data_IF_040126243815
#
_entry.id   IF_040126243815
#
_cell.length_a   1.000
_cell.length_b   1.000
_cell.length_c   1.000
_cell.angle_alpha   90.00
_cell.angle_beta   90.00
_cell.angle_gamma   90.00
#
_symmetry.space_group_name_H-M   'P 1'
#
loop_
_entity.id
_entity.type
_entity.pdbx_description
1 polymer ?
#
# COMPACT_ATOMS: atom_id res chain seq x y z
N UNK A 1 -26.61 -21.43 -24.21
CA UNK A 1 -25.98 -20.60 -22.85
C UNK A 1 -25.23 -21.12 -22.37
N UNK A 2 -23.78 -20.62 -22.01
CA UNK A 2 -22.78 -21.49 -20.87
C UNK A 2 -23.06 -20.92 -19.63
N UNK A 3 -22.88 -21.50 -18.63
CA UNK A 3 -23.61 -21.42 -17.34
C UNK A 3 -21.64 -21.15 -16.93
N UNK A 4 -21.57 -20.23 -16.68
CA UNK A 4 -19.98 -19.92 -16.27
C UNK A 4 -20.23 -20.18 -14.44
N UNK A 5 -20.26 -20.55 -14.34
CA UNK A 5 -19.89 -21.21 -12.88
C UNK A 5 -18.63 -20.18 -12.25
N UNK A 6 -19.27 -19.26 -11.87
CA UNK A 6 -17.82 -18.41 -10.73
C UNK A 6 -17.15 -19.53 -10.25
N UNK A 7 -15.52 -19.97 -10.13
CA UNK A 7 -15.25 -21.25 -9.38
C UNK A 7 -14.71 -20.36 -8.46
N UNK A 8 -15.65 -20.46 -7.06
CA UNK A 8 -15.99 -19.41 -5.84
C UNK A 8 -14.82 -20.16 -5.19
N UNK A 9 -13.40 -20.56 -4.99
CA UNK A 9 -12.26 -20.80 -4.93
C UNK A 9 -12.39 -20.10 -3.30
N UNK A 10 -11.91 -20.56 -2.17
CA UNK A 10 -11.68 -19.80 -1.26
C UNK A 10 -10.39 -19.07 -1.22
N UNK A 11 -10.33 -17.62 -0.82
CA UNK A 11 -8.83 -17.26 -0.80
C UNK A 11 -8.76 -17.26 0.14
N UNK A 12 -7.15 -17.65 0.03
CA UNK A 12 -6.48 -17.89 0.70
C UNK A 12 -4.73 -17.77 0.96
N UNK A 13 -4.04 -17.33 1.92
CA UNK A 13 -2.60 -16.97 1.72
C UNK A 13 -1.77 -18.04 0.15
N UNK A 14 -2.02 -19.00 -0.18
CA UNK A 14 -1.88 -20.19 -0.59
C UNK A 14 -2.31 -19.82 -2.35
N UNK A 15 -3.88 -19.18 -2.19
CA UNK A 15 -4.24 -19.09 -3.65
C UNK A 15 -3.86 -17.18 -3.75
N UNK A 16 -3.69 -16.32 -2.86
CA UNK A 16 -3.04 -15.16 -3.19
C UNK A 16 -1.32 -15.20 -3.90
N UNK A 17 -0.38 -16.32 -3.17
CA UNK A 17 0.52 -16.40 -3.58
C UNK A 17 0.51 -17.23 -5.23
N UNK A 18 -0.63 -17.92 -5.65
CA UNK A 18 -1.10 -18.63 -7.10
C UNK A 18 -0.72 -17.28 -8.31
N UNK A 19 -1.85 -16.46 -7.00
CA UNK A 19 -2.41 -15.36 -7.98
C UNK A 19 -1.00 -14.32 -8.70
N UNK A 20 -0.27 -13.85 -7.13
CA UNK A 20 0.70 -12.97 -7.50
C UNK A 20 1.66 -13.36 -8.33
N UNK A 21 2.42 -14.56 -8.40
CA UNK A 21 3.08 -15.64 -8.47
C UNK A 21 2.65 -15.50 -10.25
N UNK A 22 1.28 -15.80 -10.44
CA UNK A 22 1.01 -16.09 -12.38
C UNK A 22 0.82 -14.70 -12.83
N UNK A 23 0.47 -13.98 -12.52
CA UNK A 23 0.50 -12.35 -12.67
C UNK A 23 2.57 -11.12 -12.59
N UNK A 24 3.30 -12.54 -12.40
CA UNK A 24 4.47 -12.00 -12.48
C UNK A 24 4.33 -10.57 -11.68
N UNK A 25 3.68 -10.82 -10.27
CA UNK A 25 4.37 -9.50 -9.54
C UNK A 25 5.32 -10.13 -8.29
N UNK A 26 5.83 -11.48 -7.72
CA UNK A 26 6.64 -12.11 -7.02
C UNK A 26 7.08 -13.39 -7.96
N UNK A 27 8.47 -13.32 -7.09
CA UNK A 27 8.73 -14.87 -7.51
C UNK A 27 8.43 -16.02 -6.98
N UNK A 28 8.84 -17.45 -7.63
CA UNK A 28 8.10 -18.56 -7.19
C UNK A 28 9.11 -18.63 -4.97
N UNK A 29 10.08 -18.36 -5.07
CA UNK A 29 10.88 -17.99 -3.93
C UNK A 29 10.55 -17.05 -3.00
N UNK A 30 10.12 -16.04 -2.96
CA UNK A 30 9.24 -15.16 -2.30
C UNK A 30 8.01 -15.85 -1.67
N UNK A 31 7.42 -16.22 -3.08
CA UNK A 31 5.62 -17.28 -2.61
C UNK A 31 5.88 -18.17 -1.20
N UNK A 32 7.52 -18.86 -1.67
CA UNK A 32 7.64 -19.81 -0.77
C UNK A 32 7.77 -19.36 0.66
N UNK A 33 9.19 -18.40 0.88
CA UNK A 33 9.24 -17.75 2.31
C UNK A 33 8.21 -17.23 2.85
N UNK A 34 7.13 -16.67 2.04
CA UNK A 34 5.73 -16.18 2.93
C UNK A 34 4.68 -17.22 3.39
N UNK A 35 4.70 -18.45 2.42
CA UNK A 35 3.85 -19.11 3.24
C UNK A 35 4.69 -20.18 4.05
N UNK A 36 5.73 -20.41 4.11
CA UNK A 36 6.38 -21.28 5.24
C UNK A 36 6.44 -20.20 6.91
N UNK A 37 6.22 -18.84 6.30
CA UNK A 37 6.02 -17.99 7.26
C UNK A 37 4.63 -18.70 7.74
N UNK A 38 3.30 -18.19 7.14
CA UNK A 38 2.10 -18.31 7.23
C UNK A 38 1.75 -19.71 7.09
N UNK A 39 3.00 -20.78 7.37
CA UNK A 39 2.44 -21.92 7.95
C UNK A 39 1.29 -22.81 8.83
N UNK A 40 0.88 -22.26 9.23
CA UNK A 40 0.01 -22.46 10.55
C UNK A 40 -1.29 -22.06 10.03
N UNK A 41 -1.64 -21.17 9.16
CA UNK A 41 -3.07 -20.27 8.70
C UNK A 41 -2.88 -19.91 7.25
N UNK A 42 -2.08 -20.67 6.26
CA UNK A 42 -1.50 -20.06 4.92
C UNK A 42 -2.80 -20.85 3.89
N UNK A 43 -3.67 -21.93 4.71
CA UNK A 43 -4.99 -22.60 4.04
C UNK A 43 -5.97 -22.09 4.44
N UNK A 44 -6.00 -21.42 5.57
CA UNK A 44 -7.26 -20.52 5.85
C UNK A 44 -8.08 -20.18 5.46
N UNK A 45 -9.30 -20.03 4.89
CA UNK A 45 -9.87 -18.80 4.52
C UNK A 45 -9.78 -17.60 5.01
N UNK A 46 -9.38 -16.97 4.25
CA UNK A 46 -9.56 -14.95 4.55
C UNK A 46 -10.79 -14.86 3.80
N UNK A 47 -11.72 -13.85 4.66
CA UNK A 47 -13.15 -13.41 3.83
C UNK A 47 -13.04 -11.95 4.31
N UNK A 48 -12.81 -11.41 4.70
CA UNK A 48 -12.49 -9.76 4.47
C UNK A 48 -11.41 -9.28 3.63
N UNK A 49 -11.96 -7.62 2.41
CA UNK A 49 -11.34 -7.35 1.92
C UNK A 49 -10.01 -7.25 2.41
N UNK A 50 -10.03 -6.77 3.69
CA UNK A 50 -9.03 -5.67 4.02
C UNK A 50 -7.38 -6.81 4.46
N UNK A 51 -8.41 -7.75 4.71
CA UNK A 51 -6.84 -9.22 5.39
C UNK A 51 -6.59 -9.60 3.92
N UNK A 52 -7.23 -9.48 2.99
CA UNK A 52 -6.64 -9.81 1.75
C UNK A 52 -5.70 -8.99 1.43
N UNK A 53 -6.26 -7.33 1.22
CA UNK A 53 -4.93 -6.22 1.34
C UNK A 53 -3.89 -6.55 2.00
N UNK A 54 -4.28 -6.62 3.61
CA UNK A 54 -2.98 -7.08 4.24
C UNK A 54 -2.23 -8.15 4.25
N UNK A 55 -2.81 -9.40 3.34
CA UNK A 55 -1.79 -10.28 2.87
C UNK A 55 -0.77 -9.96 1.88
N UNK A 56 -1.25 -8.97 0.88
CA UNK A 56 -0.73 -8.27 -0.47
C UNK A 56 0.51 -7.76 0.10
N UNK A 57 0.64 -7.05 1.59
CA UNK A 57 1.88 -6.17 2.05
C UNK A 57 2.82 -7.57 2.52
N UNK A 58 2.29 -9.00 3.14
CA UNK A 58 3.22 -10.01 3.05
C UNK A 58 3.92 -10.17 2.16
N UNK A 59 3.17 -10.48 1.11
CA UNK A 59 4.05 -10.94 -0.20
C UNK A 59 5.06 -9.75 -0.96
N UNK A 60 5.10 -8.43 -0.42
CA UNK A 60 6.00 -7.54 -0.81
C UNK A 60 5.71 -6.60 -1.83
N UNK A 61 4.14 -6.90 -2.23
CA UNK A 61 3.31 -5.61 -3.45
C UNK A 61 2.55 -4.77 -2.84
N UNK A 62 2.47 -4.41 -1.76
CA UNK A 62 2.07 -3.89 -1.09
C UNK A 62 2.44 -2.73 -0.25
N UNK A 63 2.25 -1.43 0.00
CA UNK A 63 2.39 -0.80 1.84
C UNK A 63 1.25 -0.68 2.23
N UNK A 64 1.62 -0.99 3.49
CA UNK A 64 0.72 -0.43 4.84
C UNK A 64 0.31 1.20 5.04
N UNK A 65 -0.70 1.70 5.02
CA UNK A 65 -0.60 3.03 5.69
C UNK A 65 -1.28 2.85 7.00
N UNK A 66 -1.04 2.49 8.02
CA UNK A 66 -1.36 2.46 9.78
C UNK A 66 -2.12 4.04 10.20
N UNK A 67 -3.19 4.18 10.47
CA UNK A 67 -3.39 5.96 10.59
C UNK A 67 -3.24 5.98 12.16
N UNK A 68 -3.42 4.83 13.03
CA UNK A 68 -3.50 5.16 14.43
C UNK A 68 -2.25 4.39 15.31
N UNK A 69 -1.65 4.48 16.23
CA UNK A 69 -0.99 4.00 17.20
C UNK A 69 0.24 4.38 16.76
N UNK A 70 0.90 5.45 16.14
CA UNK A 70 2.37 5.44 15.26
C UNK A 70 3.01 6.65 16.19
N UNK A 71 3.79 5.84 16.71
CA UNK A 71 4.91 7.01 17.17
C UNK A 71 5.71 7.93 16.67
N UNK A 72 5.49 9.11 16.82
CA UNK A 72 5.99 10.26 16.35
C UNK A 72 5.82 9.82 14.30
N UNK A 73 4.71 10.93 14.02
CA UNK A 73 3.57 10.47 12.72
C UNK A 73 5.02 10.80 11.84
N UNK A 74 5.66 12.20 11.76
CA UNK A 74 6.35 12.73 11.07
C UNK A 74 7.81 11.88 10.94
N UNK A 75 8.20 10.96 11.74
CA UNK A 75 9.08 10.15 11.13
C UNK A 75 8.29 8.64 10.35
N UNK A 76 7.44 8.60 10.60
CA UNK A 76 6.40 7.29 10.17
C UNK A 76 6.53 7.94 8.40
N UNK A 77 6.22 8.84 7.99
CA UNK A 77 6.01 9.75 6.75
C UNK A 77 7.14 9.00 6.28
N UNK A 78 8.69 9.56 6.51
CA UNK A 78 9.71 8.86 6.09
C UNK A 78 10.31 7.65 5.63
N UNK A 79 9.96 6.61 6.75
CA UNK A 79 9.30 4.97 6.67
C UNK A 79 8.62 5.11 5.79
N UNK A 80 7.35 5.12 5.62
CA UNK A 80 6.34 4.72 4.43
C UNK A 80 6.71 5.51 2.92
N UNK A 81 7.45 6.31 3.08
CA UNK A 81 7.68 6.60 1.50
C UNK A 81 9.49 6.02 1.25
N UNK A 82 10.06 5.23 2.10
CA UNK A 82 11.12 4.49 1.82
C UNK A 82 10.21 3.11 1.45
N UNK A 83 9.66 2.63 1.93
CA UNK A 83 9.23 0.60 1.74
C UNK A 83 8.04 0.95 0.21
N UNK A 84 7.71 2.14 -0.08
CA UNK A 84 6.84 2.37 -1.22
C UNK A 84 8.12 2.46 -2.34
N UNK A 85 9.30 3.68 -2.17
CA UNK A 85 10.31 3.47 -3.44
C UNK A 85 11.05 2.06 -3.22
N UNK A 86 11.44 1.18 -1.95
CA UNK A 86 11.91 0.26 -2.47
C UNK A 86 10.79 -0.80 -3.28
N UNK A 87 9.47 -1.06 -3.18
CA UNK A 87 8.29 -1.78 -3.79
C UNK A 87 8.66 -1.39 -5.47
N UNK A 88 9.28 -0.04 -5.98
CA UNK A 88 9.61 -0.09 -7.44
C UNK A 88 11.01 -0.44 -7.77
N UNK A 89 11.81 -1.90 -7.41
CA UNK A 89 12.89 -2.08 -7.30
C UNK A 89 14.28 -0.73 -8.07
N UNK A 90 13.86 0.51 -7.05
CA UNK A 90 15.32 0.77 -7.62
C UNK A 90 14.73 1.96 -8.56
N UNK A 91 14.01 2.00 -8.89
CA UNK A 91 13.24 3.21 -10.36
C UNK A 91 13.19 4.45 -9.34
N UNK A 92 12.60 4.45 -8.41
CA UNK A 92 12.33 5.46 -7.54
C UNK A 92 13.43 5.80 -6.13
N UNK A 93 13.56 6.42 -6.19
CA UNK A 93 14.50 7.09 -4.16
C UNK A 93 14.15 8.45 -4.17
N UNK A 94 13.90 8.28 -2.96
CA UNK A 94 13.72 9.44 -2.14
C UNK A 94 14.93 9.40 -1.13
N UNK A 95 14.54 10.81 -0.92
CA UNK A 95 15.85 11.52 0.11
C UNK A 95 15.37 12.81 0.76
N UNK A 96 16.30 13.78 1.38
CA UNK A 96 16.07 14.85 1.78
C UNK A 96 15.08 15.15 2.57
N UNK A 97 14.42 13.90 2.97
CA UNK A 97 12.74 14.24 3.75
C UNK A 97 13.10 14.93 5.28
N UNK A 98 11.76 16.01 5.28
CA UNK A 98 11.60 16.63 6.36
C UNK A 98 10.07 17.14 6.38
N UNK A 99 9.56 17.01 7.89
CA UNK A 99 8.17 17.33 8.59
C UNK A 99 8.60 19.06 8.61
N UNK A 100 7.58 19.73 8.13
CA UNK A 100 7.95 21.08 8.40
C UNK A 100 6.42 21.49 9.02
N UNK A 101 6.25 21.57 10.50
CA UNK A 101 5.25 22.19 11.30
C UNK A 101 4.54 23.56 10.91
N UNK A 102 3.32 24.09 10.75
CA UNK A 102 2.53 24.74 10.81
C UNK A 102 2.94 26.22 11.98
N UNK A 103 3.04 25.22 13.07
CA UNK A 103 3.34 26.20 14.28
C UNK A 103 4.24 25.28 15.11
N UNK A 104 5.43 25.45 14.98
CA UNK A 104 6.60 24.41 15.90
C UNK A 104 6.62 25.00 17.24
N UNK A 105 5.51 25.71 18.35
CA UNK A 105 5.71 26.14 19.32
C UNK A 105 4.59 25.18 19.65
N UNK A 106 3.64 24.90 19.02
CA UNK A 106 2.41 23.78 19.62
C UNK A 106 3.13 22.25 19.00
N UNK A 107 3.58 21.84 19.98
CA UNK A 107 3.71 20.45 20.11
C UNK A 107 2.93 19.15 19.71
N UNK A 108 1.54 19.59 20.13
CA UNK A 108 0.46 19.31 19.31
C UNK A 108 -0.32 19.14 18.02
N UNK A 109 0.16 20.37 17.20
CA UNK A 109 0.00 20.96 15.80
C UNK A 109 0.48 19.62 14.81
N UNK A 110 -1.00 19.21 14.36
CA UNK A 110 -1.29 18.57 13.47
C UNK A 110 -0.80 18.97 11.87
N UNK A 111 -1.00 20.35 11.61
CA UNK A 111 -0.81 20.82 10.74
C UNK A 111 0.44 21.23 10.20
N UNK A 112 0.79 20.32 9.11
CA UNK A 112 2.30 20.91 8.51
C UNK A 112 2.37 20.52 6.68
N UNK A 113 3.75 20.41 6.54
CA UNK A 113 3.97 20.24 4.99
C UNK A 113 4.95 18.97 5.12
N UNK A 114 4.79 18.02 4.54
CA UNK A 114 5.97 16.87 4.44
C UNK A 114 6.81 17.73 2.69
N UNK A 115 7.88 17.25 3.35
CA UNK A 115 9.04 17.54 2.28
C UNK A 115 10.01 16.50 1.91
N UNK A 116 9.97 16.01 0.22
CA UNK A 116 11.27 15.15 0.04
C UNK A 116 11.81 15.34 -1.23
N UNK A 117 12.67 14.23 -1.88
CA UNK A 117 13.60 14.35 -3.14
C UNK A 117 13.03 13.17 -3.76
N UNK A 118 12.09 13.29 -4.70
CA UNK A 118 12.15 11.99 -5.76
C UNK A 118 12.68 12.18 -6.69
N UNK A 119 13.85 10.91 -7.33
CA UNK A 119 15.00 11.29 -7.61
C UNK A 119 15.32 12.47 -8.29
N UNK A 120 15.65 13.17 -7.55
CA UNK A 120 16.56 14.70 -7.60
C UNK A 120 15.31 15.93 -7.88
N UNK A 121 13.94 15.30 -7.41
CA UNK A 121 12.97 16.30 -7.68
C UNK A 121 12.28 16.77 -6.54
N UNK A 122 12.43 17.48 -5.89
CA UNK A 122 11.31 18.19 -4.59
C UNK A 122 9.87 17.91 -4.72
N UNK A 123 9.77 17.05 -4.33
CA UNK A 123 7.84 17.26 -3.52
C UNK A 123 7.50 17.79 -2.33
N UNK A 124 6.44 18.41 -1.81
CA UNK A 124 5.84 19.05 -1.48
C UNK A 124 4.78 18.61 -0.86
N UNK A 125 3.70 18.14 0.20
CA UNK A 125 2.22 17.80 1.33
C UNK A 125 2.26 18.28 1.41
N UNK A 126 0.88 18.78 1.56
CA UNK A 126 -0.27 19.40 3.19
C UNK A 126 -0.12 18.22 4.09
N UNK A 127 -0.45 18.44 5.40
CA UNK A 127 -0.74 17.21 5.93
C UNK A 127 -1.68 17.86 7.08
N UNK A 128 -2.40 17.38 7.33
CA UNK A 128 -3.54 17.53 8.08
C UNK A 128 -4.48 16.48 9.29
N UNK A 129 -2.68 16.13 10.06
CA UNK A 129 -2.98 14.77 10.90
C UNK A 129 -3.92 15.56 12.36
N UNK A 130 -4.80 14.42 12.98
CA UNK A 130 -5.42 15.33 14.24
C UNK A 130 -4.66 14.97 15.46
N UNK A 131 -3.41 14.38 15.49
CA UNK A 131 -2.37 14.49 16.20
C UNK A 131 -1.01 13.94 16.15
N UNK A 132 -0.16 14.02 16.82
CA UNK A 132 1.14 13.49 16.72
C UNK A 132 1.23 11.99 16.39
N UNK A 133 0.11 11.16 16.77
CA UNK A 133 0.15 9.56 17.23
C UNK A 133 -0.91 9.03 16.24
N UNK A 134 -1.22 10.35 15.18
CA UNK A 134 -2.02 9.73 13.87
C UNK A 134 -1.85 10.83 12.72
N UNK A 135 -1.57 9.45 11.40
CA UNK A 135 -1.37 9.66 10.21
C UNK A 135 -2.50 10.72 9.57
N UNK A 136 -2.76 11.56 8.86
CA UNK A 136 -2.99 12.14 7.65
C UNK A 136 -3.14 10.61 6.06
N UNK A 137 -3.75 10.08 6.37
CA UNK A 137 -4.09 8.79 5.22
C UNK A 137 -3.99 9.56 4.16
N UNK A 138 -5.06 10.65 3.81
CA UNK A 138 -4.86 11.28 2.54
C UNK A 138 -3.25 11.77 1.63
N UNK A 139 -2.81 12.58 2.90
CA UNK A 139 -1.64 13.31 2.67
C UNK A 139 -0.31 11.83 2.15
N UNK A 140 -0.35 10.60 2.90
CA UNK A 140 0.22 9.44 2.73
C UNK A 140 -0.35 8.69 1.20
N UNK A 141 -1.15 8.99 1.33
CA UNK A 141 -1.57 8.11 -0.42
C UNK A 141 -1.15 8.82 -1.18
N UNK A 142 -1.28 10.22 -1.24
CA UNK A 142 -0.88 11.35 -2.33
C UNK A 142 0.52 11.07 -2.64
N UNK A 143 1.00 10.90 -1.33
CA UNK A 143 3.04 10.92 -1.66
C UNK A 143 3.35 9.89 -1.89
N UNK A 144 2.77 8.38 -1.92
CA UNK A 144 3.24 6.92 -2.51
C UNK A 144 2.50 7.34 -3.75
N UNK A 145 1.22 7.92 -4.18
CA UNK A 145 0.88 7.86 -5.44
C UNK A 145 1.90 8.45 -6.42
N UNK A 146 2.63 9.50 -5.60
CA UNK A 146 3.46 10.41 -6.61
C UNK A 146 5.03 9.32 -6.45
N UNK A 147 4.91 8.29 -5.83
CA UNK A 147 6.07 7.82 -5.96
C UNK A 147 6.17 6.94 -7.23
N UNK A 148 4.85 7.06 -7.85
CA UNK A 148 4.27 5.94 -9.37
C UNK A 148 6.00 6.16 -10.12
N UNK A 149 6.80 5.07 -10.77
CA UNK A 149 7.62 5.50 -11.44
C UNK A 149 7.17 6.14 -12.97
N UNK A 150 7.78 6.94 -13.64
CA UNK A 150 7.60 7.65 -14.78
C UNK A 150 8.09 6.60 -15.59
N UNK A 151 8.83 5.35 -15.56
CA UNK A 151 8.79 4.49 -17.02
C UNK A 151 8.57 2.96 -16.88
N UNK A 152 7.69 3.16 -15.93
CA UNK A 152 7.28 1.48 -15.65
C UNK A 152 5.47 1.87 -15.58
N UNK A 153 4.96 0.48 -16.59
CA UNK A 153 3.56 0.81 -16.62
C UNK A 153 2.98 0.42 -15.22
N UNK A 154 3.66 0.32 -13.89
CA UNK A 154 3.01 0.53 -12.49
C UNK A 154 2.36 1.50 -12.21
N UNK A 155 1.80 1.42 -11.41
CA UNK A 155 1.56 2.57 -10.67
C UNK A 155 0.83 2.56 -9.10
N UNK A 156 0.93 3.32 -7.92
CA UNK A 156 0.66 2.71 -6.87
C UNK A 156 -1.03 3.51 -7.32
N UNK A 157 -2.06 2.32 -5.94
CA UNK A 157 -3.06 2.59 -6.18
C UNK A 157 -3.38 1.91 -4.77
N UNK A 158 -4.20 2.58 -4.04
CA UNK A 158 -6.01 2.28 -2.56
C UNK A 158 -5.95 1.18 -2.64
N UNK A 159 -6.15 0.33 -2.19
CA UNK A 159 -7.48 -0.78 -2.23
C UNK A 159 -8.54 -0.17 -1.64
N UNK A 160 -9.35 -0.25 -2.20
CA UNK A 160 -11.24 -0.04 -1.69
C UNK A 160 -11.32 -0.81 -0.50
N UNK A 161 -11.54 0.17 0.41
CA UNK A 161 -12.10 -0.68 1.89
C UNK A 161 -13.47 -0.82 1.81
N UNK A 162 -13.70 -1.45 2.29
CA UNK A 162 -15.15 -1.92 2.70
C UNK A 162 -15.75 -1.79 3.83
N UNK A 163 -16.66 -0.33 4.28
CA UNK A 163 -17.69 -0.19 5.09
C UNK A 163 -16.64 1.50 6.21
N UNK A 164 -17.26 1.98 7.17
CA UNK A 164 -16.54 3.42 7.90
C UNK A 164 -15.78 2.83 8.81
N UNK A 165 -14.21 3.11 8.71
CA UNK A 165 -13.65 3.12 10.04
C UNK A 165 -12.49 1.85 9.82
N UNK A 166 -11.62 1.89 8.59
CA UNK A 166 -10.45 0.98 8.72
C UNK A 166 -9.27 2.04 9.18
N UNK A 167 -8.69 1.47 10.20
CA UNK A 167 -7.46 2.10 10.19
C UNK A 167 -6.23 2.17 9.47
N UNK A 168 -6.31 1.19 8.39
CA UNK A 168 -5.69 0.68 7.72
C UNK A 168 -5.81 0.83 5.99
N UNK A 169 -5.07 1.50 5.11
CA UNK A 169 -4.81 1.46 3.80
C UNK A 169 -3.44 1.48 3.13
N UNK A 170 -4.14 0.05 2.26
CA UNK A 170 -3.40 -0.32 1.25
C UNK A 170 -2.52 -0.30 0.08
N UNK A 171 -1.43 0.23 -0.18
CA UNK A 171 -1.02 1.04 -1.27
C UNK A 171 -0.62 -0.29 -2.28
N UNK A 172 -0.79 -0.22 -3.66
CA UNK A 172 -0.65 -1.53 -4.05
C UNK A 172 0.21 -0.97 -5.42
N UNK A 173 1.66 -1.39 -5.81
CA UNK A 173 2.50 -1.17 -7.12
C UNK A 173 1.80 -2.10 -7.95
N UNK A 174 1.17 -1.78 -9.27
CA UNK A 174 0.62 -2.57 -10.54
C UNK A 174 0.88 -2.14 -11.32
N UNK A 175 0.40 -2.39 -12.62
CA UNK A 175 0.02 -2.43 -13.92
C UNK A 175 -1.90 -2.39 -13.94
N UNK A 176 -2.36 -1.58 -14.76
CA UNK A 176 -3.72 -1.69 -14.71
C UNK A 176 -4.42 -3.21 -15.03
N UNK A 177 -3.35 -4.02 -15.96
CA UNK A 177 -4.16 -5.31 -16.08
C UNK A 177 -3.74 -6.13 -14.83
N UNK A 178 -2.83 -5.89 -14.25
CA UNK A 178 -2.54 -6.76 -12.77
C UNK A 178 -3.57 -6.40 -11.97
N UNK A 179 -4.06 -5.53 -11.52
CA UNK A 179 -5.01 -5.02 -10.71
C UNK A 179 -6.27 -5.65 -11.12
N UNK A 180 -6.85 -5.30 -13.06
CA UNK A 180 -7.85 -6.14 -13.16
C UNK A 180 -7.97 -7.69 -12.93
N UNK A 181 -6.67 -8.32 -12.96
CA UNK A 181 -6.60 -9.92 -12.10
C UNK A 181 -6.55 -9.66 -11.07
N UNK A 182 -6.41 -9.27 -10.11
CA UNK A 182 -6.55 -8.79 -8.64
C UNK A 182 -7.96 -8.76 -8.28
N UNK A 183 -8.73 -8.00 -8.95
CA UNK A 183 -10.12 -7.82 -8.95
C UNK A 183 -10.77 -9.33 -9.40
N UNK A 184 -10.33 -9.50 -10.41
CA UNK A 184 -11.31 -11.32 -11.13
C UNK A 184 -11.07 -12.12 -10.18
N UNK A 185 -9.72 -12.44 -9.13
CA UNK A 185 -9.23 -13.29 -8.49
C UNK A 185 -9.32 -13.46 -6.99
N UNK A 186 -9.49 -12.34 -6.98
CA UNK A 186 -9.35 -11.91 -5.21
C UNK A 186 -9.98 -11.19 -5.08
N UNK A 187 -11.22 -10.46 -5.71
CA UNK A 187 -12.27 -9.56 -5.30
C UNK A 187 -11.75 -8.29 -4.68
N UNK A 188 -10.36 -7.55 -4.97
CA UNK A 188 -9.61 -6.21 -4.66
C UNK A 188 -10.76 -5.39 -5.87
N UNK A 189 -10.89 -4.34 -4.95
CA UNK A 189 -11.18 -2.56 -6.03
C UNK A 189 -10.17 -2.10 -5.73
N UNK A 190 -9.87 -1.14 -6.90
CA UNK A 190 -8.59 0.11 -6.29
C UNK A 190 -9.85 1.61 -6.38
N UNK A 191 -9.07 2.41 -5.87
CA UNK A 191 -9.35 3.57 -5.86
C UNK A 191 -8.82 4.67 -7.13
N UNK A 192 -9.36 5.23 -7.37
CA UNK A 192 -9.13 6.12 -8.90
C UNK A 192 -7.77 7.44 -8.59
N UNK A 193 -7.06 7.41 -9.48
CA UNK A 193 -5.83 8.45 -8.96
C UNK A 193 -6.55 9.54 -8.57
N UNK A 194 -6.16 10.03 -7.19
CA UNK A 194 -6.28 11.49 -6.49
C UNK A 194 -5.67 12.68 -7.67
N UNK A 195 -5.46 12.30 -8.87
CA UNK A 195 -5.31 13.34 -9.73
C UNK A 195 -4.14 14.76 -9.66
#
# INVERSE_FOLDING_TARGET
MANTQANTQAITYVRIAEVLTDLGMITEDKARSVLDEAASYAAEPIRRRHEIAGALESFGVAVAIHSEDVDFADAHYEWLLNEAAALTGGKVTVSDYRFEKSDPDDEDCGLGTMHFTRNGKPLSFGVEQESNDYLDMGAAQQAIEALSPDDDPRDFRCVEQEGPHFDDDFMVLATAEQRDALHRHLGLTFERSLG
#
